data_IF_069128930789
#
_entry.id   IF_069128930789
#
_cell.length_a   1.000
_cell.length_b   1.000
_cell.length_c   1.000
_cell.angle_alpha   90.00
_cell.angle_beta   90.00
_cell.angle_gamma   90.00
#
_symmetry.space_group_name_H-M   'P 1'
#
loop_
_entity.id
_entity.type
_entity.pdbx_description
1 polymer ?
#
# COMPACT_ATOMS: atom_id res chain seq x y z
N UNK A 1 -15.37 -20.63 6.54
CA UNK A 1 -16.38 -21.48 7.37
C UNK A 1 -15.78 -20.73 8.64
N UNK A 2 -14.61 -21.26 8.81
CA UNK A 2 -14.48 -21.23 10.89
C UNK A 2 -14.10 -19.58 11.08
N UNK A 3 -13.85 -18.73 10.35
CA UNK A 3 -13.53 -17.19 10.60
C UNK A 3 -15.00 -16.43 10.52
N UNK A 4 -15.92 -16.99 10.03
CA UNK A 4 -16.92 -16.61 9.56
C UNK A 4 -18.40 -17.32 11.00
N UNK A 5 -17.95 -18.48 11.54
CA UNK A 5 -18.25 -19.24 12.42
C UNK A 5 -18.36 -18.14 13.97
N UNK A 6 -16.82 -17.76 13.94
CA UNK A 6 -16.62 -16.97 15.04
C UNK A 6 -17.53 -15.21 15.14
N UNK A 7 -17.43 -14.92 13.78
CA UNK A 7 -17.96 -13.69 13.55
C UNK A 7 -17.80 -12.51 13.98
N UNK A 8 -16.20 -12.59 15.26
CA UNK A 8 -15.82 -11.44 15.60
C UNK A 8 -14.77 -10.45 14.78
N UNK A 9 -15.24 -9.23 15.77
CA UNK A 9 -15.29 -8.08 14.89
C UNK A 9 -13.52 -7.78 15.59
N UNK A 10 -12.32 -7.73 15.30
CA UNK A 10 -11.35 -7.20 15.52
C UNK A 10 -11.01 -5.87 15.54
N UNK A 11 -11.66 -4.73 15.69
CA UNK A 11 -11.16 -3.18 15.01
C UNK A 11 -10.27 -3.13 16.10
N UNK A 12 -9.95 -3.75 17.11
CA UNK A 12 -9.30 -3.24 18.26
C UNK A 12 -8.60 -4.45 18.69
N UNK A 13 -7.49 -4.43 19.75
CA UNK A 13 -6.92 -5.59 20.27
C UNK A 13 -7.64 -5.79 21.31
N UNK A 14 -8.37 -5.18 22.00
CA UNK A 14 -9.54 -5.64 23.11
C UNK A 14 -10.46 -6.66 22.60
N UNK A 15 -11.23 -5.80 21.30
CA UNK A 15 -12.20 -7.06 21.12
C UNK A 15 -11.85 -8.31 20.18
N UNK A 16 -10.69 -8.54 20.18
CA UNK A 16 -10.25 -10.05 19.37
C UNK A 16 -8.86 -9.73 19.69
N UNK A 17 -8.05 -10.38 20.84
CA UNK A 17 -6.65 -9.67 20.88
C UNK A 17 -6.05 -11.49 20.02
N UNK A 18 -6.32 -12.54 20.29
CA UNK A 18 -6.44 -13.85 19.66
C UNK A 18 -5.97 -13.52 17.81
N UNK A 19 -7.42 -13.16 17.01
CA UNK A 19 -7.15 -12.45 16.18
C UNK A 19 -6.11 -11.51 15.46
N UNK A 20 -5.83 -10.33 16.17
CA UNK A 20 -4.96 -9.59 15.90
C UNK A 20 -3.75 -10.38 16.17
N UNK A 21 -3.20 -10.97 16.87
CA UNK A 21 -1.93 -11.74 17.45
C UNK A 21 -1.47 -12.53 16.69
N UNK A 22 -2.43 -13.53 16.18
CA UNK A 22 -2.27 -14.23 15.10
C UNK A 22 -2.05 -13.62 13.15
N UNK A 23 -3.05 -12.71 13.20
CA UNK A 23 -2.73 -11.88 11.99
C UNK A 23 -0.97 -10.80 11.87
N UNK A 24 -0.74 -10.96 13.00
CA UNK A 24 0.74 -10.37 13.14
C UNK A 24 1.66 -11.27 13.15
N UNK A 25 1.75 -12.66 13.66
CA UNK A 25 2.47 -13.69 13.55
C UNK A 25 2.59 -14.21 11.85
N UNK A 26 1.37 -14.39 11.64
CA UNK A 26 1.24 -14.50 10.07
C UNK A 26 1.74 -14.04 9.13
N UNK A 27 2.16 -12.43 9.24
CA UNK A 27 1.92 -11.73 8.62
C UNK A 27 4.01 -11.40 8.68
N UNK A 28 4.33 -11.93 10.21
CA UNK A 28 6.27 -12.29 9.99
C UNK A 28 6.45 -13.50 9.29
N UNK A 29 5.53 -14.50 9.01
CA UNK A 29 6.01 -15.89 8.82
C UNK A 29 5.94 -15.68 6.63
N UNK A 30 5.09 -14.66 6.53
CA UNK A 30 5.04 -14.25 5.08
C UNK A 30 6.70 -13.22 4.49
N UNK A 31 6.92 -12.54 5.82
CA UNK A 31 7.74 -11.69 5.53
C UNK A 31 9.01 -12.68 5.77
N UNK A 32 9.50 -13.88 6.25
CA UNK A 32 10.14 -14.83 6.15
C UNK A 32 9.96 -15.44 4.60
N UNK A 33 9.27 -15.82 4.41
CA UNK A 33 8.88 -16.69 2.92
C UNK A 33 9.15 -15.37 2.04
N UNK A 34 9.19 -14.75 1.67
CA UNK A 34 9.64 -13.43 1.01
C UNK A 34 11.00 -13.26 1.12
N UNK A 35 11.56 -13.60 1.85
CA UNK A 35 12.83 -13.13 2.30
C UNK A 35 13.31 -11.84 2.63
N UNK A 36 12.48 -10.79 3.20
CA UNK A 36 12.55 -9.35 3.62
C UNK A 36 12.94 -9.05 4.48
N UNK A 37 13.95 -8.28 4.74
CA UNK A 37 14.48 -8.18 5.72
C UNK A 37 13.61 -7.42 7.24
N UNK A 38 14.05 -7.58 8.18
CA UNK A 38 13.52 -7.79 9.52
C UNK A 38 12.77 -6.62 10.17
N UNK A 39 13.29 -4.95 8.52
CA UNK A 39 12.92 -3.70 8.90
C UNK A 39 11.27 -4.11 8.36
N UNK A 40 10.74 -4.98 7.79
CA UNK A 40 9.21 -5.06 7.31
C UNK A 40 8.83 -6.11 8.50
N UNK A 41 9.10 -6.39 9.42
CA UNK A 41 8.32 -7.57 10.48
C UNK A 41 8.03 -7.08 11.75
N UNK A 42 7.09 -7.50 12.54
CA UNK A 42 6.89 -7.23 13.65
C UNK A 42 7.92 -7.66 14.92
N UNK A 43 8.20 -8.24 14.70
CA UNK A 43 9.53 -8.66 15.78
C UNK A 43 10.69 -7.71 15.07
N UNK A 44 10.39 -6.69 14.23
CA UNK A 44 11.93 -5.52 13.94
C UNK A 44 11.35 -4.45 14.38
N UNK A 45 11.22 -3.21 13.61
CA UNK A 45 10.79 -1.84 13.62
C UNK A 45 9.53 -1.91 12.94
N UNK A 46 9.24 -2.60 12.48
CA UNK A 46 7.76 -2.20 11.42
C UNK A 46 6.49 -3.34 11.43
N UNK A 47 6.03 -3.50 11.07
CA UNK A 47 4.99 -4.90 9.99
C UNK A 47 3.84 -4.88 9.41
N UNK A 48 3.19 -5.53 9.07
CA UNK A 48 2.10 -6.12 8.19
C UNK A 48 1.24 -6.29 8.27
N UNK A 49 -0.02 -5.84 7.59
CA UNK A 49 -1.81 -6.14 8.00
C UNK A 49 -2.48 -6.34 6.81
N UNK A 50 -3.09 -7.19 7.20
CA UNK A 50 -3.97 -8.20 6.16
C UNK A 50 -5.03 -7.20 5.36
N UNK A 51 -5.28 -7.40 4.11
CA UNK A 51 -6.67 -5.87 3.64
C UNK A 51 -7.35 -7.34 2.63
N UNK A 52 -8.27 -6.57 2.46
CA UNK A 52 -9.16 -7.71 1.29
C UNK A 52 -8.74 -7.47 0.34
N UNK A 53 -8.49 -6.30 -0.73
CA UNK A 53 -7.86 -5.63 -2.04
C UNK A 53 -6.76 -5.13 -1.88
N UNK A 54 -6.14 -5.42 -2.96
CA UNK A 54 -4.64 -4.21 -3.21
C UNK A 54 -5.20 -2.83 -3.85
N UNK A 55 -6.47 -2.15 -3.60
CA UNK A 55 -6.88 -1.15 -4.26
C UNK A 55 -6.98 -0.34 -2.87
N UNK A 56 -7.37 -1.29 -2.04
CA UNK A 56 -7.43 -0.42 -0.68
C UNK A 56 -5.57 -0.55 0.23
N UNK A 57 -5.04 -1.41 -0.13
CA UNK A 57 -3.41 -1.20 0.70
C UNK A 57 -2.68 0.25 -0.48
N UNK A 58 -2.84 0.30 -1.61
CA UNK A 58 -2.63 1.21 -2.58
C UNK A 58 -3.35 2.42 -2.15
N UNK A 59 -4.36 2.81 -1.85
CA UNK A 59 -5.08 3.74 -1.19
C UNK A 59 -4.31 4.20 0.23
N UNK A 60 -4.06 3.28 1.04
CA UNK A 60 -3.67 3.85 2.25
C UNK A 60 -2.51 4.00 2.46
N UNK A 61 -1.79 3.49 1.45
CA UNK A 61 0.13 3.94 1.28
C UNK A 61 -0.38 5.29 0.31
N UNK A 62 -0.96 5.45 -0.22
CA UNK A 62 -1.34 6.93 -1.09
C UNK A 62 -1.63 7.88 -0.31
N UNK A 63 -2.37 7.54 0.98
CA UNK A 63 -2.63 8.15 2.18
C UNK A 63 -1.66 8.93 3.25
N UNK A 64 -0.86 7.81 3.61
CA UNK A 64 0.13 7.88 4.21
C UNK A 64 1.40 8.62 4.06
N UNK A 65 1.71 8.55 2.63
CA UNK A 65 2.58 9.49 1.64
C UNK A 65 2.70 10.41 1.87
N UNK A 66 1.16 10.79 1.14
CA UNK A 66 0.69 12.29 0.96
C UNK A 66 0.34 13.13 2.19
N UNK A 67 0.10 12.34 3.62
CA UNK A 67 -0.05 13.06 4.61
C UNK A 67 1.57 13.55 5.27
N UNK A 68 2.34 12.83 5.00
CA UNK A 68 3.85 12.34 5.83
C UNK A 68 4.41 13.66 4.26
N UNK A 69 4.10 14.07 3.20
CA UNK A 69 4.65 14.27 2.47
C UNK A 69 4.32 16.19 2.48
N UNK A 70 3.04 16.38 3.14
CA UNK A 70 2.37 17.86 3.47
C UNK A 70 2.97 18.07 5.15
N UNK A 71 3.14 17.61 5.72
CA UNK A 71 4.09 17.66 7.20
C UNK A 71 5.65 18.16 6.56
N UNK A 72 5.83 17.29 5.78
CA UNK A 72 7.27 17.95 5.29
C UNK A 72 7.09 19.43 4.52
N UNK A 73 6.21 19.96 4.04
CA UNK A 73 6.11 20.58 2.92
C UNK A 73 5.73 22.13 3.72
N UNK A 74 5.55 21.93 5.26
CA UNK A 74 4.77 22.56 5.89
C UNK A 74 3.45 23.03 5.99
N UNK A 75 2.60 22.83 4.53
CA UNK A 75 1.30 23.43 4.15
C UNK A 75 0.27 22.45 3.55
N UNK A 76 -0.90 22.46 3.88
CA UNK A 76 -1.95 21.60 2.96
C UNK A 76 -2.15 22.42 1.39
N UNK A 77 -1.90 23.41 1.47
CA UNK A 77 -2.01 24.45 0.48
C UNK A 77 -0.92 23.51 -0.79
N UNK A 78 0.08 22.81 -0.48
CA UNK A 78 0.80 22.21 -1.42
C UNK A 78 0.39 20.58 -1.68
N UNK A 79 -1.07 20.54 -1.41
CA UNK A 79 -1.80 19.30 -2.08
C UNK A 79 -1.16 19.47 -3.49
N UNK A 80 -1.64 20.47 -4.34
CA UNK A 80 -1.47 20.54 -5.77
C UNK A 80 -0.37 20.38 -6.20
N UNK A 81 1.23 19.82 -5.23
CA UNK A 81 2.13 19.68 -5.69
C UNK A 81 2.99 18.71 -5.76
N UNK A 82 1.73 17.40 -4.95
CA UNK A 82 2.17 16.73 -4.67
C UNK A 82 2.03 15.94 -6.17
N UNK A 83 2.50 14.75 -6.66
CA UNK A 83 2.72 14.22 -8.36
C UNK A 83 3.29 12.43 -7.70
N UNK A 84 2.51 12.03 -8.39
CA UNK A 84 2.67 10.14 -8.25
C UNK A 84 2.87 9.93 -9.86
N UNK A 85 3.28 8.38 -9.77
CA UNK A 85 4.48 8.05 -10.54
C UNK A 85 3.60 6.52 -10.35
N UNK A 86 3.75 5.79 -11.64
CA UNK A 86 3.64 4.73 -11.66
C UNK A 86 3.54 4.36 -13.33
N UNK A 87 4.28 2.91 -13.88
CA UNK A 87 4.01 2.66 -15.15
C UNK A 87 3.11 2.94 -16.06
N UNK A 88 2.57 2.55 -17.12
CA UNK A 88 1.57 2.37 -18.14
C UNK A 88 1.42 1.06 -17.95
N UNK A 89 2.25 -0.07 -17.89
CA UNK A 89 1.24 -1.20 -17.21
C UNK A 89 0.91 -1.02 -16.15
N UNK A 90 0.88 -0.35 -15.48
CA UNK A 90 0.16 -0.23 -13.99
C UNK A 90 -1.22 -0.53 -14.16
N UNK A 91 -1.79 -1.49 -13.17
CA UNK A 91 -3.14 -1.94 -12.86
C UNK A 91 -3.70 -0.72 -12.70
N UNK A 92 -5.03 -1.08 -13.41
CA UNK A 92 -5.72 0.62 -13.62
C UNK A 92 -6.50 0.40 -12.10
N UNK A 93 -6.12 0.29 -10.99
CA UNK A 93 -6.19 0.56 -9.56
C UNK A 93 -5.90 1.92 -9.18
N UNK A 94 -4.38 1.84 -9.93
CA UNK A 94 -3.82 2.86 -9.28
C UNK A 94 -4.29 4.12 -9.87
N UNK A 95 -4.71 4.59 -10.94
CA UNK A 95 -5.10 5.29 -11.00
C UNK A 95 -6.72 5.76 -10.46
N UNK A 96 -7.62 4.71 -9.98
CA UNK A 96 -8.53 4.93 -9.38
C UNK A 96 -7.97 5.42 -7.90
N UNK A 97 -7.17 5.16 -6.86
CA UNK A 97 -6.79 4.97 -5.83
C UNK A 97 -6.10 6.38 -5.80
N UNK A 98 -5.27 6.94 -6.56
CA UNK A 98 -4.52 8.15 -6.67
C UNK A 98 -5.98 9.32 -6.73
N UNK A 99 -6.74 9.46 -7.55
CA UNK A 99 -7.82 10.19 -7.74
C UNK A 99 -8.66 9.87 -6.10
N UNK A 100 -9.15 8.98 -5.37
CA UNK A 100 -9.49 8.53 -4.01
C UNK A 100 -8.54 9.29 -3.28
N UNK A 101 -7.03 9.47 -3.07
CA UNK A 101 -6.30 10.45 -2.08
C UNK A 101 -6.43 11.52 -2.77
N UNK A 102 -7.14 12.05 -3.34
CA UNK A 102 -6.98 13.49 -3.21
C UNK A 102 -5.87 14.24 -4.53
N UNK A 103 -5.47 13.20 -4.95
CA UNK A 103 -4.58 13.50 -6.25
C UNK A 103 -4.85 14.15 -7.37
N UNK A 104 -4.64 16.02 -7.67
CA UNK A 104 -5.22 16.35 -8.83
C UNK A 104 -4.70 15.13 -10.08
N UNK A 105 -6.01 15.30 -11.33
CA UNK A 105 -5.37 14.42 -12.36
C UNK A 105 -4.60 15.04 -13.24
N UNK A 106 -3.78 16.01 -12.87
CA UNK A 106 -2.88 16.98 -14.09
C UNK A 106 -1.22 15.99 -13.40
N UNK A 107 -1.49 15.87 -12.23
CA UNK A 107 -0.13 14.85 -11.55
C UNK A 107 0.30 13.64 -11.10
N UNK A 108 -0.86 13.12 -11.95
CA UNK A 108 -1.14 11.39 -11.66
C UNK A 108 -0.63 11.76 -13.49
N UNK A 109 1.24 10.68 -12.91
CA UNK A 109 2.27 10.39 -14.38
C UNK A 109 2.28 8.81 -14.45
N UNK A 110 2.03 8.79 -16.23
CA UNK A 110 2.32 7.50 -16.10
C UNK A 110 3.37 7.19 -17.38
N UNK A 111 4.48 6.42 -16.42
CA UNK A 111 5.73 6.56 -17.32
C UNK A 111 5.83 5.38 -18.55
N UNK A 112 5.89 5.83 -19.45
CA UNK A 112 5.58 5.02 -20.75
C UNK A 112 7.03 4.30 -20.50
N UNK A 113 7.10 2.68 -20.95
CA UNK A 113 8.20 1.52 -20.42
C UNK A 113 8.32 1.91 -22.18
N UNK A 114 10.10 2.07 -22.43
CA UNK A 114 10.28 1.52 -23.71
C UNK A 114 10.59 0.26 -24.38
N UNK A 115 9.41 -0.07 -25.53
CA UNK A 115 9.81 -1.35 -25.95
C UNK A 115 11.06 -2.20 -26.74
N UNK A 116 11.92 -2.26 -26.00
CA UNK A 116 13.21 -3.27 -26.46
C UNK A 116 12.77 -4.13 -27.26
N UNK A 117 11.82 -4.42 -27.70
CA UNK A 117 11.04 -5.69 -28.32
C UNK A 117 11.64 -5.01 -30.59
N UNK A 118 11.36 -4.35 -30.41
CA UNK A 118 11.58 -3.60 -31.63
C UNK A 118 12.59 -3.75 -32.59
N UNK A 119 13.49 -3.79 -31.72
CA UNK A 119 14.97 -3.88 -32.48
C UNK A 119 15.66 -4.90 -32.70
N UNK A 120 15.77 -5.75 -33.88
CA UNK A 120 16.37 -6.64 -33.99
C UNK A 120 18.36 -6.63 -34.38
N UNK A 121 19.06 -5.83 -33.37
CA UNK A 121 20.15 -5.48 -33.95
C UNK A 121 20.97 -6.47 -32.57
N UNK A 122 19.99 -7.19 -31.84
CA UNK A 122 21.71 -8.58 -31.06
C UNK A 122 21.36 -9.54 -31.52
#
# INVERSE_FOLDING_TARGET
MLCTTFNSVGFNWLASPTAAELEMIVMDWMAKMFKLPKSFMFSGTSGGVMQGTTSKVILCMLIAARDRALESLRGQENIGKIVVYGTDETHSTYTKACKLASILPCNIRSIPIPLWVDNPLF
#
